data_IF_158987631063
#
_entry.id   IF_158987631063
#
_cell.length_a   1.000
_cell.length_b   1.000
_cell.length_c   1.000
_cell.angle_alpha   90.00
_cell.angle_beta   90.00
_cell.angle_gamma   90.00
#
_symmetry.space_group_name_H-M   'P 1'
#
loop_
_entity.id
_entity.type
_entity.pdbx_description
1 polymer ?
#
# COMPACT_ATOMS: atom_id res chain seq x y z
N UNK A 1 10.51 -24.00 1.55
CA UNK A 1 9.81 -22.79 0.86
C UNK A 1 9.82 -21.80 1.94
N UNK A 2 10.66 -20.97 1.56
CA UNK A 2 10.59 -19.71 2.60
C UNK A 2 8.76 -18.89 2.06
N UNK A 3 8.09 -18.49 3.46
CA UNK A 3 6.91 -17.67 3.04
C UNK A 3 6.66 -16.59 2.49
N UNK A 4 7.97 -15.67 2.76
CA UNK A 4 8.10 -14.89 1.52
C UNK A 4 8.10 -15.54 0.34
N UNK A 5 8.61 -16.65 0.07
CA UNK A 5 8.40 -16.38 -1.83
C UNK A 5 6.66 -17.43 -1.80
N UNK A 6 6.09 -17.76 -0.92
CA UNK A 6 4.42 -17.97 -1.42
C UNK A 6 3.79 -16.35 -1.77
N UNK A 7 3.84 -15.73 -1.11
CA UNK A 7 2.73 -14.43 -1.40
C UNK A 7 3.70 -13.83 -2.54
N UNK A 8 5.11 -13.89 -3.17
CA UNK A 8 5.64 -13.65 -4.12
C UNK A 8 5.36 -14.77 -5.23
N UNK A 9 5.15 -15.51 -4.78
CA UNK A 9 4.23 -16.73 -5.77
C UNK A 9 3.44 -16.50 -6.64
N UNK A 10 2.14 -16.42 -5.61
CA UNK A 10 1.15 -15.66 -6.18
C UNK A 10 0.72 -14.65 -6.85
N UNK A 11 1.55 -13.67 -6.36
CA UNK A 11 1.29 -12.44 -7.31
C UNK A 11 2.47 -12.31 -8.52
N UNK A 12 2.83 -13.32 -8.17
CA UNK A 12 3.51 -13.65 -10.04
C UNK A 12 2.89 -14.21 -10.66
N UNK A 13 1.38 -15.26 -10.68
CA UNK A 13 1.01 -15.73 -11.11
C UNK A 13 -0.24 -14.64 -11.44
N UNK A 14 -1.09 -13.55 -10.62
CA UNK A 14 -1.70 -12.77 -11.01
C UNK A 14 -1.85 -11.99 -11.78
N UNK A 15 -2.75 -11.28 -12.13
CA UNK A 15 -2.95 -10.68 -13.28
C UNK A 15 -3.06 -8.82 -12.96
N UNK A 16 -2.34 -8.24 -13.79
CA UNK A 16 -2.35 -6.43 -13.10
C UNK A 16 -3.34 -5.36 -13.47
N UNK A 17 -4.70 -6.59 -13.41
CA UNK A 17 -6.06 -5.78 -14.42
C UNK A 17 -7.24 -6.51 -12.88
N UNK A 18 -7.99 -5.36 -12.80
CA UNK A 18 -9.27 -6.40 -11.51
C UNK A 18 -9.68 -7.50 -12.27
N UNK A 19 -9.97 -8.15 -10.77
CA UNK A 19 -10.74 -9.33 -11.22
C UNK A 19 -12.37 -9.43 -11.82
N UNK A 20 -13.03 -10.05 -12.38
CA UNK A 20 -14.58 -10.40 -13.14
C UNK A 20 -15.39 -9.82 -11.64
N UNK A 21 -14.90 -10.49 -10.16
CA UNK A 21 -15.59 -9.96 -8.87
C UNK A 21 -15.65 -8.63 -8.73
N UNK A 22 -14.46 -7.89 -8.82
CA UNK A 22 -13.67 -6.50 -8.80
C UNK A 22 -14.84 -5.95 -9.37
N UNK A 23 -14.70 -6.47 -11.17
CA UNK A 23 -15.69 -5.13 -12.06
C UNK A 23 -16.56 -5.41 -11.75
N UNK A 24 -17.75 -6.58 -10.71
CA UNK A 24 -19.03 -6.77 -10.32
C UNK A 24 -19.04 -5.51 -9.23
N UNK A 25 -18.25 -5.19 -8.32
CA UNK A 25 -18.74 -4.54 -7.50
C UNK A 25 -18.01 -3.17 -7.91
N UNK A 26 -17.48 -2.89 -9.06
CA UNK A 26 -17.68 -1.67 -9.79
C UNK A 26 -18.81 -1.32 -10.19
N UNK A 27 -19.58 -2.26 -10.76
CA UNK A 27 -21.23 -2.12 -11.68
C UNK A 27 -21.93 -1.75 -10.72
N UNK A 28 -22.03 -2.39 -9.47
CA UNK A 28 -23.25 -2.37 -7.92
C UNK A 28 -23.02 -0.77 -7.29
N UNK A 29 -22.02 0.04 -7.89
CA UNK A 29 -21.47 1.21 -7.44
C UNK A 29 -22.54 2.28 -8.04
N UNK A 30 -23.30 3.21 -6.76
CA UNK A 30 -24.36 4.22 -7.17
C UNK A 30 -23.68 5.58 -8.50
N UNK A 31 -21.85 5.64 -8.25
CA UNK A 31 -21.19 6.04 -9.20
C UNK A 31 -19.94 4.98 -9.55
N UNK A 32 -19.50 4.45 -10.69
CA UNK A 32 -19.06 3.51 -11.15
C UNK A 32 -17.33 4.21 -11.17
N UNK A 33 -16.43 3.37 -10.63
CA UNK A 33 -15.44 3.72 -9.63
C UNK A 33 -14.26 3.13 -11.35
N UNK A 34 -14.59 2.76 -11.65
CA UNK A 34 -13.75 1.97 -12.67
C UNK A 34 -12.63 2.77 -13.58
N UNK A 35 -13.35 3.63 -14.42
CA UNK A 35 -12.24 4.40 -14.87
C UNK A 35 -11.06 5.23 -13.91
N UNK A 36 -12.04 5.63 -13.16
CA UNK A 36 -10.82 6.74 -11.96
C UNK A 36 -9.84 5.55 -10.97
N UNK A 37 -10.36 4.59 -10.99
CA UNK A 37 -9.28 3.56 -10.56
C UNK A 37 -8.05 3.44 -11.63
N UNK A 38 -8.58 2.81 -12.62
CA UNK A 38 -7.67 2.76 -14.07
C UNK A 38 -6.35 3.70 -14.29
N UNK A 39 -7.23 4.86 -14.39
CA UNK A 39 -6.23 6.37 -13.95
C UNK A 39 -5.60 6.43 -13.24
N UNK A 40 -6.05 6.27 -11.86
CA UNK A 40 -4.84 6.51 -10.33
C UNK A 40 -4.00 5.36 -10.94
N UNK A 41 -4.12 3.95 -10.56
CA UNK A 41 -2.98 3.12 -10.82
C UNK A 41 -1.77 3.49 -12.19
N UNK A 42 -2.45 3.87 -12.81
CA UNK A 42 -1.51 4.08 -14.40
C UNK A 42 -0.75 5.68 -13.74
N UNK A 43 -1.40 6.52 -13.25
CA UNK A 43 -0.69 7.75 -12.86
C UNK A 43 0.32 7.48 -11.74
N UNK A 44 -0.21 6.85 -10.59
CA UNK A 44 0.70 6.41 -9.38
C UNK A 44 1.82 5.88 -9.94
N UNK A 45 1.91 4.83 -11.19
CA UNK A 45 2.69 4.23 -11.65
C UNK A 45 3.75 5.20 -12.33
N UNK A 46 3.82 5.90 -13.43
CA UNK A 46 4.46 6.90 -13.96
C UNK A 46 5.37 7.74 -12.58
N UNK A 47 4.74 8.00 -11.27
CA UNK A 47 5.17 8.36 -10.44
C UNK A 47 6.20 7.60 -9.66
N UNK A 48 5.74 6.64 -9.57
CA UNK A 48 6.55 5.52 -8.58
C UNK A 48 7.42 5.25 -9.44
N UNK A 49 7.69 5.01 -10.79
CA UNK A 49 8.36 4.72 -11.44
C UNK A 49 9.96 5.83 -11.60
N UNK A 50 9.46 6.79 -11.68
CA UNK A 50 10.13 7.95 -12.01
C UNK A 50 11.14 8.12 -10.66
N UNK A 51 9.93 8.11 -9.50
CA UNK A 51 10.49 8.52 -7.91
C UNK A 51 11.75 7.21 -7.93
N UNK A 52 11.54 6.04 -7.81
CA UNK A 52 11.92 4.78 -7.86
C UNK A 52 13.62 5.30 -8.66
N UNK A 53 13.31 5.37 -9.95
CA UNK A 53 14.63 5.79 -10.86
C UNK A 53 15.64 6.84 -10.33
N UNK A 54 14.84 7.74 -10.00
CA UNK A 54 15.86 8.80 -9.48
C UNK A 54 16.37 8.38 -8.22
N UNK A 55 16.05 7.72 -7.30
CA UNK A 55 16.52 6.74 -6.58
C UNK A 55 17.92 5.85 -6.23
N UNK A 56 17.39 4.68 -7.43
CA UNK A 56 18.40 3.77 -7.11
C UNK A 56 18.91 3.95 -8.35
N UNK A 57 19.08 5.19 -9.59
CA UNK A 57 19.57 5.41 -10.67
C UNK A 57 18.58 4.58 -11.88
N UNK A 58 18.89 5.52 -13.00
CA UNK A 58 17.84 5.30 -14.14
C UNK A 58 18.78 3.78 -15.23
N UNK A 59 19.29 3.38 -14.81
CA UNK A 59 19.76 1.96 -14.92
C UNK A 59 18.48 0.41 -13.99
N UNK A 60 18.19 1.18 -13.28
CA UNK A 60 16.99 -0.11 -12.48
C UNK A 60 15.52 0.68 -12.80
N UNK A 61 15.65 1.46 -13.56
CA UNK A 61 14.03 1.77 -14.43
C UNK A 61 13.12 0.31 -14.29
N UNK A 62 13.36 -0.61 -15.17
CA UNK A 62 12.77 -1.74 -15.26
C UNK A 62 12.63 -2.69 -13.82
N UNK A 63 13.51 -2.73 -12.88
CA UNK A 63 13.19 -2.99 -11.69
C UNK A 63 12.01 -2.45 -11.17
N UNK A 64 11.85 -1.08 -11.21
CA UNK A 64 10.90 -0.01 -10.40
C UNK A 64 9.20 -0.49 -11.11
N UNK A 65 9.18 -0.66 -12.45
CA UNK A 65 8.02 -1.19 -13.22
C UNK A 65 7.77 -2.84 -12.75
N UNK A 66 8.49 -3.27 -12.40
CA UNK A 66 8.34 -4.85 -11.79
C UNK A 66 7.69 -4.72 -10.56
N UNK A 67 8.27 -4.06 -9.39
CA UNK A 67 8.09 -3.43 -8.07
C UNK A 67 6.60 -2.94 -8.38
N UNK A 68 6.29 -1.96 -9.21
CA UNK A 68 4.92 -1.28 -9.34
C UNK A 68 4.14 -2.55 -9.78
N UNK A 69 3.93 -3.19 -10.44
CA UNK A 69 3.14 -4.09 -11.01
C UNK A 69 2.70 -5.44 -9.71
N UNK A 70 3.54 -5.78 -9.46
CA UNK A 70 3.58 -6.36 -7.87
C UNK A 70 2.79 -6.03 -6.99
N UNK A 71 3.28 -5.00 -6.50
CA UNK A 71 2.05 -3.83 -5.83
C UNK A 71 0.59 -3.24 -6.09
N UNK A 72 0.52 -3.24 -7.55
CA UNK A 72 -1.09 -3.53 -8.12
C UNK A 72 -1.60 -4.52 -7.58
N UNK A 73 -0.77 -5.90 -8.06
CA UNK A 73 -1.32 -6.89 -8.13
C UNK A 73 -2.33 -7.20 -6.81
N UNK A 74 -1.27 -7.01 -5.40
CA UNK A 74 -1.39 -7.05 -4.41
C UNK A 74 -2.86 -5.59 -3.71
N UNK A 75 -2.75 -4.71 -4.64
CA UNK A 75 -3.69 -4.07 -3.99
C UNK A 75 -5.14 -4.22 -4.42
N UNK A 76 -4.84 -4.59 -6.01
CA UNK A 76 -6.21 -5.26 -6.51
C UNK A 76 -6.96 -6.47 -5.49
N UNK A 77 -6.27 -7.65 -5.27
CA UNK A 77 -6.50 -8.68 -4.17
C UNK A 77 -6.61 -7.99 -2.79
N UNK A 78 -5.86 -7.24 -2.09
CA UNK A 78 -6.53 -7.06 -1.14
C UNK A 78 -7.87 -6.00 -1.04
N UNK A 79 -8.11 -5.42 -1.71
CA UNK A 79 -9.14 -4.80 -2.64
C UNK A 79 -10.77 -5.20 -2.37
N UNK A 80 -10.53 -6.72 -3.19
CA UNK A 80 -11.43 -7.45 -3.09
C UNK A 80 -11.71 -7.90 -2.11
N UNK A 81 -10.37 -8.84 -1.45
CA UNK A 81 -10.91 -9.49 0.01
C UNK A 81 -11.71 -8.44 0.95
N UNK A 82 -11.31 -7.30 1.12
CA UNK A 82 -11.79 -5.83 1.86
C UNK A 82 -13.40 -5.76 1.33
N UNK A 83 -13.48 -5.42 0.22
CA UNK A 83 -15.14 -6.01 0.14
C UNK A 83 -15.97 -6.60 0.36
N UNK A 84 -15.20 -8.36 0.03
CA UNK A 84 -16.00 -9.38 0.66
C UNK A 84 -16.50 -9.46 2.00
N UNK A 85 -15.07 -9.15 2.58
CA UNK A 85 -15.09 -9.19 4.08
C UNK A 85 -16.98 -8.26 4.88
N UNK A 86 -16.95 -6.96 3.85
CA UNK A 86 -17.30 -5.73 3.99
C UNK A 86 -18.91 -6.04 4.01
N UNK A 87 -19.41 -6.59 2.63
CA UNK A 87 -20.26 -6.91 2.49
C UNK A 87 -21.51 -8.16 3.16
N UNK A 88 -20.25 -9.31 3.82
CA UNK A 88 -20.34 -9.88 4.25
C UNK A 88 -20.77 -9.43 6.09
N UNK A 89 -20.35 -8.38 6.39
CA UNK A 89 -20.31 -7.73 7.88
C UNK A 89 -21.96 -6.68 7.85
N UNK A 90 -21.90 -6.04 6.62
CA UNK A 90 -23.43 -4.46 6.31
C UNK A 90 -23.97 -5.28 5.74
N UNK A 91 -24.68 -6.67 4.74
CA UNK A 91 -25.36 -7.07 3.99
C UNK A 91 -25.34 -5.91 2.75
N UNK A 92 -24.84 -5.53 2.58
CA UNK A 92 -24.39 -4.28 1.45
C UNK A 92 -23.60 -4.48 0.37
N UNK A 93 -24.46 -4.48 -1.09
CA UNK A 93 -23.60 -4.33 -2.28
C UNK A 93 -23.06 -3.08 -2.95
N UNK A 94 -23.09 -2.07 -2.04
CA UNK A 94 -22.99 -0.79 -2.99
C UNK A 94 -22.04 -0.38 -2.14
N UNK A 95 -20.79 0.15 -2.70
CA UNK A 95 -19.31 0.51 -1.76
C UNK A 95 -18.95 1.49 -2.38
N UNK A 96 -20.31 2.48 -3.23
CA UNK A 96 -19.63 3.54 -3.85
C UNK A 96 -18.87 4.90 -3.43
N UNK A 97 -19.25 4.99 -1.96
CA UNK A 97 -18.30 5.96 -1.27
C UNK A 97 -17.04 5.66 -1.22
N UNK A 98 -16.86 4.43 -0.50
CA UNK A 98 -15.53 3.49 -0.36
C UNK A 98 -14.79 3.98 -1.81
N UNK A 99 -15.28 3.44 -2.57
CA UNK A 99 -14.52 3.36 -3.90
C UNK A 99 -14.29 4.15 -4.92
N UNK A 100 -14.99 5.46 -4.50
CA UNK A 100 -14.70 6.62 -4.88
C UNK A 100 -13.76 7.59 -4.61
N UNK A 101 -13.21 7.01 -2.81
CA UNK A 101 -12.20 7.67 -1.99
C UNK A 101 -11.03 7.85 -2.89
N UNK A 102 -10.17 8.57 -3.30
CA UNK A 102 -8.98 8.72 -3.51
C UNK A 102 -8.01 8.57 -2.78
N UNK A 103 -8.17 8.86 -1.38
CA UNK A 103 -7.62 8.82 -0.03
C UNK A 103 -7.44 6.87 -0.17
N UNK A 104 -8.71 6.76 0.12
CA UNK A 104 -8.74 4.76 0.12
C UNK A 104 -7.84 4.44 -0.76
N UNK A 105 -7.69 4.48 -2.01
CA UNK A 105 -7.29 4.25 -3.17
C UNK A 105 -5.68 4.21 -2.96
N UNK A 106 -5.11 5.65 -2.61
CA UNK A 106 -3.73 5.42 -2.73
C UNK A 106 -3.13 5.16 -1.30
N UNK A 107 -3.92 5.02 -0.53
CA UNK A 107 -3.51 4.45 0.89
C UNK A 107 -3.42 2.81 0.46
N UNK A 108 -4.32 2.63 -0.11
CA UNK A 108 -4.14 0.90 -0.12
C UNK A 108 -3.16 0.50 -0.92
N UNK A 109 -3.10 1.08 -2.07
CA UNK A 109 -1.95 0.96 -2.99
C UNK A 109 -0.52 1.07 -2.46
N UNK A 110 -0.57 2.65 -1.49
CA UNK A 110 1.19 2.58 -1.03
C UNK A 110 1.07 1.64 0.21
N UNK A 111 0.21 0.60 0.84
CA UNK A 111 0.56 0.06 1.63
C UNK A 111 0.69 -1.47 0.91
N UNK A 112 0.24 -2.12 0.20
CA UNK A 112 0.85 -3.04 -1.06
C UNK A 112 2.09 -2.98 -1.34
N UNK A 113 2.49 -1.59 -1.88
CA UNK A 113 4.21 -1.42 -2.64
C UNK A 113 5.03 -1.18 -0.88
N UNK A 114 4.82 -0.77 0.04
CA UNK A 114 5.27 -0.75 0.91
C UNK A 114 5.70 -2.63 1.49
N UNK A 115 4.99 -3.37 1.57
CA UNK A 115 5.13 -4.54 1.52
C UNK A 115 5.90 -4.81 0.74
N UNK A 116 6.13 -4.85 -0.88
CA UNK A 116 6.75 -5.27 -2.32
C UNK A 116 7.93 -4.79 -1.82
N UNK A 117 8.50 -3.10 -0.85
CA UNK A 117 9.63 -2.74 -1.24
C UNK A 117 10.36 -3.06 -0.29
N UNK A 118 9.73 -3.46 1.17
CA UNK A 118 9.69 -4.04 2.53
C UNK A 118 10.61 -5.80 2.03
N UNK A 119 10.04 -6.41 1.35
CA UNK A 119 10.66 -7.75 0.99
C UNK A 119 11.71 -7.73 0.15
N UNK A 120 11.74 -6.60 -0.64
CA UNK A 120 13.32 -6.72 -1.83
C UNK A 120 13.83 -6.23 -1.31
N UNK A 121 13.60 -5.08 -0.38
CA UNK A 121 15.00 -4.66 0.22
C UNK A 121 16.05 -5.28 1.05
N UNK A 122 15.53 -6.09 1.68
CA UNK A 122 15.96 -7.06 2.40
C UNK A 122 16.79 -8.56 1.49
N UNK A 123 16.30 -8.26 0.53
CA UNK A 123 17.13 -9.72 -0.59
C UNK A 123 17.87 -8.62 -1.30
N UNK A 124 18.60 -7.37 -1.14
CA UNK A 124 19.29 -6.81 -2.44
C UNK A 124 20.64 -6.49 -1.31
N UNK A 125 20.73 -7.14 -0.25
CA UNK A 125 22.18 -6.76 0.23
C UNK A 125 23.90 -6.84 -0.57
N UNK A 126 24.34 -5.78 -0.54
CA UNK A 126 24.87 -5.51 -2.18
C UNK A 126 25.75 -6.62 -2.41
N UNK A 127 26.13 -7.41 -3.40
CA UNK A 127 27.33 -7.95 -4.08
C UNK A 127 27.97 -7.14 -4.87
N UNK A 128 27.33 -6.10 -4.74
CA UNK A 128 28.40 -5.15 -6.06
C UNK A 128 28.35 -4.15 -5.59
N UNK A 129 29.64 -3.95 -4.89
CA UNK A 129 30.20 -2.65 -4.16
C UNK A 129 29.91 -1.40 -5.04
N UNK A 130 29.01 -0.43 -5.32
CA UNK A 130 29.04 0.48 -6.37
C UNK A 130 27.73 1.07 -6.26
N UNK A 131 27.04 0.54 -5.49
CA UNK A 131 25.73 1.69 -5.23
C UNK A 131 25.15 2.47 -3.59
N UNK A 132 25.04 3.37 -3.83
CA UNK A 132 24.75 3.92 -2.50
C UNK A 132 23.53 4.04 -2.07
N UNK A 133 23.64 3.19 -0.65
CA UNK A 133 22.83 2.36 -0.17
C UNK A 133 21.50 3.68 0.24
N UNK A 134 20.79 3.12 -0.91
CA UNK A 134 19.94 4.38 -1.34
C UNK A 134 18.39 3.34 -0.13
N UNK A 135 18.76 4.04 0.61
CA UNK A 135 16.98 3.16 1.76
C UNK A 135 15.68 3.82 1.23
N UNK A 136 14.77 2.79 0.79
CA UNK A 136 13.54 2.75 0.25
C UNK A 136 12.39 2.20 1.50
N UNK A 137 12.78 2.16 2.69
CA UNK A 137 12.27 1.85 3.35
C UNK A 137 11.21 2.83 4.08
N UNK A 138 9.94 2.44 4.50
CA UNK A 138 8.95 3.43 4.81
C UNK A 138 9.69 4.56 5.79
N UNK A 139 9.33 5.98 5.61
CA UNK A 139 8.09 6.67 5.00
C UNK A 139 8.64 6.81 3.24
N UNK A 140 9.46 6.61 2.82
CA UNK A 140 9.49 6.45 1.25
C UNK A 140 8.48 6.77 0.48
N UNK A 141 7.87 5.59 0.41
CA UNK A 141 6.64 5.66 -0.07
C UNK A 141 5.33 6.81 -0.16
N UNK A 142 5.33 7.61 1.13
CA UNK A 142 4.61 8.30 1.62
C UNK A 142 5.30 9.40 0.42
N UNK A 143 6.23 9.66 0.81
CA UNK A 143 6.39 10.84 -0.19
C UNK A 143 6.54 11.23 -1.80
N UNK A 144 6.76 9.81 -2.04
CA UNK A 144 6.62 9.38 -3.25
C UNK A 144 5.12 9.58 -4.08
N UNK A 145 4.19 9.36 -3.40
CA UNK A 145 2.58 9.31 -3.79
C UNK A 145 1.92 10.37 -3.08
N UNK A 146 2.53 11.64 -2.11
CA UNK A 146 1.91 13.21 -1.57
C UNK A 146 1.59 12.47 -0.60
N UNK A 147 1.19 11.28 0.62
CA UNK A 147 0.23 10.78 1.16
C UNK A 147 0.28 11.38 1.99
N UNK A 148 -0.43 11.66 3.22
CA UNK A 148 -0.17 11.89 4.48
C UNK A 148 -0.23 10.57 5.74
N UNK A 149 0.92 10.59 6.26
CA UNK A 149 0.80 9.60 7.61
C UNK A 149 -0.56 9.22 8.27
N UNK A 150 -1.28 9.73 8.39
CA UNK A 150 -2.47 9.50 8.89
C UNK A 150 -3.60 8.85 8.13
N UNK A 151 -3.69 9.40 6.97
CA UNK A 151 -4.23 8.35 6.14
C UNK A 151 -3.77 7.14 5.22
N UNK A 152 -2.45 6.91 5.52
CA UNK A 152 -1.70 5.45 5.45
C UNK A 152 -2.39 4.73 6.37
N UNK A 153 -2.02 5.30 7.83
CA UNK A 153 -2.34 4.74 8.84
C UNK A 153 -4.02 3.91 8.88
N UNK A 154 -4.72 4.54 8.43
CA UNK A 154 -6.31 3.80 8.02
C UNK A 154 -6.49 3.07 7.72
N UNK A 155 -5.40 2.40 7.15
CA UNK A 155 -5.58 0.82 6.25
C UNK A 155 -4.57 -0.34 6.50
N UNK A 156 -3.38 0.04 7.04
CA UNK A 156 -3.18 -0.69 7.87
C UNK A 156 -4.14 -2.06 8.14
N UNK A 157 -3.94 -1.60 9.36
CA UNK A 157 -5.66 -2.89 10.24
C UNK A 157 -5.56 -3.64 9.34
N UNK A 158 -6.79 -3.40 8.76
CA UNK A 158 -7.75 -3.92 7.49
C UNK A 158 -6.92 -4.42 6.23
N UNK A 159 -5.56 -4.16 6.13
CA UNK A 159 -4.78 -4.82 5.14
C UNK A 159 -4.53 -6.06 5.21
N UNK A 160 -3.57 -5.71 6.76
CA UNK A 160 -3.53 -6.77 7.80
C UNK A 160 -4.62 -8.18 7.49
N UNK A 161 -5.67 -7.79 8.37
CA UNK A 161 -6.67 -8.59 8.14
C UNK A 161 -7.30 -9.40 6.89
N UNK A 162 -7.21 -8.70 6.20
CA UNK A 162 -7.57 -8.69 4.50
C UNK A 162 -6.56 -9.92 3.62
N UNK A 163 -4.95 -9.88 4.13
CA UNK A 163 -4.44 -10.72 3.33
C UNK A 163 -3.29 -11.62 4.11
N UNK A 164 -4.26 -12.79 5.10
CA UNK A 164 -3.44 -13.87 5.81
C UNK A 164 -2.54 -14.43 4.90
N UNK A 165 -2.06 -14.08 3.97
CA UNK A 165 -0.61 -14.94 3.64
C UNK A 165 0.34 -14.23 3.86
N UNK A 166 0.28 -12.68 4.61
CA UNK A 166 1.77 -11.98 4.83
C UNK A 166 2.31 -12.65 5.96
N UNK A 167 3.69 -12.57 5.92
CA UNK A 167 4.54 -13.39 6.66
C UNK A 167 4.46 -12.44 8.03
N UNK A 168 4.71 -13.22 9.10
CA UNK A 168 5.07 -12.61 10.47
C UNK A 168 5.78 -11.28 10.45
N UNK A 169 7.32 -11.42 9.82
CA UNK A 169 7.60 -10.20 9.40
C UNK A 169 7.50 -9.06 8.73
N UNK A 170 6.52 -9.63 7.62
CA UNK A 170 5.91 -8.31 6.85
C UNK A 170 4.45 -7.67 8.24
N UNK A 171 3.99 -8.45 8.74
CA UNK A 171 2.45 -8.21 9.78
C UNK A 171 3.92 -7.20 10.74
N UNK A 172 5.07 -7.63 11.22
CA UNK A 172 5.79 -6.70 12.39
C UNK A 172 6.30 -5.58 11.75
N UNK A 173 6.58 -5.61 10.13
CA UNK A 173 6.90 -4.45 9.32
C UNK A 173 5.66 -3.55 9.46
N UNK A 174 4.56 -4.04 8.91
CA UNK A 174 3.31 -2.93 9.18
C UNK A 174 3.15 -2.21 10.51
N UNK A 175 3.19 -3.05 11.31
CA UNK A 175 2.55 -2.78 13.17
C UNK A 175 4.33 -1.42 13.70
N UNK A 176 5.33 -2.05 12.69
CA UNK A 176 6.27 -0.79 13.05
C UNK A 176 6.14 0.29 12.32
N UNK A 177 5.83 0.42 11.23
CA UNK A 177 5.20 1.67 10.28
C UNK A 177 4.05 2.22 10.79
N UNK A 178 2.99 1.70 11.87
CA UNK A 178 2.02 2.20 12.38
C UNK A 178 2.39 2.80 13.98
N UNK A 179 3.36 2.30 14.26
CA UNK A 179 4.07 2.97 15.43
C UNK A 179 4.55 3.74 15.29
N UNK A 180 5.51 3.99 13.71
CA UNK A 180 6.25 5.43 13.18
C UNK A 180 5.33 6.50 13.24
N UNK A 181 4.05 6.21 12.73
CA UNK A 181 3.31 7.02 12.24
C UNK A 181 2.22 7.52 13.39
N UNK A 182 2.09 6.69 14.34
CA UNK A 182 1.57 7.06 15.78
C UNK A 182 2.38 8.31 16.56
N UNK A 183 3.69 7.54 17.19
CA UNK A 183 4.35 8.71 17.79
C UNK A 183 4.45 10.06 16.89
N UNK A 184 5.29 10.03 15.52
CA UNK A 184 5.83 11.20 14.67
C UNK A 184 5.10 11.72 13.90
N UNK A 185 5.08 10.86 12.55
CA UNK A 185 4.36 11.25 11.75
C UNK A 185 3.28 11.62 11.02
N UNK A 186 2.34 11.04 11.86
CA UNK A 186 0.85 12.04 11.97
C UNK A 186 0.68 13.16 12.38
N UNK A 187 1.70 14.21 12.89
CA UNK A 187 2.13 15.06 13.79
C UNK A 187 3.01 16.16 13.18
N UNK A 188 3.67 15.79 12.23
CA UNK A 188 4.61 16.91 11.56
C UNK A 188 4.40 18.35 11.40
N UNK A 189 2.85 18.43 11.43
CA UNK A 189 2.24 20.01 10.79
C UNK A 189 1.40 20.23 12.09
N UNK A 190 1.40 19.69 13.03
CA UNK A 190 1.04 19.83 14.42
C UNK A 190 1.73 20.96 15.20
N UNK A 191 1.25 21.66 15.76
CA UNK A 191 2.01 22.29 16.92
C UNK A 191 2.04 21.53 18.10
N UNK A 192 3.58 21.12 18.64
CA UNK A 192 3.92 20.53 20.00
C UNK A 192 2.96 20.20 21.02
N UNK A 193 1.90 21.73 21.17
CA UNK A 193 0.90 21.31 22.31
C UNK A 193 0.13 20.63 21.85
N UNK A 194 -0.30 21.27 20.77
CA UNK A 194 -1.36 19.75 20.31
C UNK A 194 -1.62 18.64 19.94
N UNK A 195 -0.06 18.01 19.93
CA UNK A 195 0.29 16.92 19.55
C UNK A 195 0.30 16.11 21.02
N UNK A 196 0.28 15.87 22.40
CA UNK A 196 0.70 15.84 23.42
C UNK A 196 -0.76 15.96 23.70
N UNK A 197 -1.67 16.53 24.16
CA UNK A 197 -3.60 16.01 24.06
C UNK A 197 -3.79 15.14 23.10
N UNK A 198 -4.07 14.95 21.77
CA UNK A 198 -4.14 14.06 20.63
C UNK A 198 -3.58 12.66 20.99
N UNK A 199 -2.01 12.07 21.29
CA UNK A 199 -1.46 11.02 21.93
C UNK A 199 -2.12 10.68 22.36
N UNK A 200 -2.21 11.43 24.15
CA UNK A 200 -3.02 10.84 24.94
C UNK A 200 -4.41 10.30 24.70
N UNK A 201 -5.18 10.94 23.69
CA UNK A 201 -6.74 10.64 23.44
C UNK A 201 -6.57 8.81 22.04
N UNK A 202 -5.87 9.32 21.37
CA UNK A 202 -5.85 8.19 20.10
C UNK A 202 -5.01 6.90 21.28
N UNK A 203 -4.36 6.65 22.09
CA UNK A 203 -3.86 5.90 23.12
C UNK A 203 -4.72 5.33 23.73
N UNK A 204 -5.83 5.77 23.73
CA UNK A 204 -6.94 5.06 24.91
C UNK A 204 -8.47 5.39 23.79
N UNK A 205 -8.31 4.98 22.76
CA UNK A 205 -9.31 4.22 21.98
C UNK A 205 -9.03 2.97 20.99
#
# INVERSE_FOLDING_TARGET
MNTIQQLMMILNSATDKPSDTLIAYFNNCTVNPEDSILRRVESLGHIFRKKFAEAVGQGCAEIGSQRYQLGVRLYYRVMESMLKSEEERLSVHNFSKLLNDNIFHTSLLACALEIVMATYGRTASPSDGTSAETDLSFPWILSVFDLKAFDFYKVIESFIKAEPRLTRDMIKHLERCEHRIMESLAWQSVSNVLKQYLSLYIMHI
#
